data_IF_715049073204
#
_entry.id   IF_715049073204
#
_cell.length_a   1.000
_cell.length_b   1.000
_cell.length_c   1.000
_cell.angle_alpha   90.00
_cell.angle_beta   90.00
_cell.angle_gamma   90.00
#
_symmetry.space_group_name_H-M   'P 1'
#
loop_
_entity.id
_entity.type
_entity.pdbx_description
1 polymer ?
#
# COMPACT_ATOMS: atom_id res chain seq x y z
N UNK A 1 8.44 -4.49 5.78
CA UNK A 1 8.18 -4.25 4.25
C UNK A 1 8.73 -2.84 3.91
N UNK A 2 8.53 -2.98 2.83
CA UNK A 2 9.04 -1.21 1.86
C UNK A 2 7.91 -0.82 1.21
N UNK A 3 8.06 0.71 0.92
CA UNK A 3 7.39 0.72 -0.10
C UNK A 3 7.31 0.22 -1.52
N UNK A 4 6.67 -0.33 -2.17
CA UNK A 4 6.93 -0.96 -3.54
C UNK A 4 6.80 0.53 -4.29
N UNK A 5 6.84 1.92 -3.86
CA UNK A 5 6.80 3.24 -5.03
C UNK A 5 7.78 3.84 -4.98
N UNK A 6 8.30 4.26 -3.43
CA UNK A 6 9.58 4.98 -3.18
C UNK A 6 10.48 3.98 -2.55
N UNK A 7 10.80 2.75 -2.43
CA UNK A 7 11.67 2.36 -1.61
C UNK A 7 11.66 2.33 0.11
N UNK A 8 10.81 3.14 0.22
CA UNK A 8 10.93 3.41 2.09
C UNK A 8 10.45 2.49 2.86
N UNK A 9 11.21 2.33 4.15
CA UNK A 9 10.93 0.93 5.20
C UNK A 9 10.18 1.44 6.05
N UNK A 10 9.93 2.76 6.66
CA UNK A 10 9.15 3.49 7.28
C UNK A 10 7.78 3.69 6.96
N UNK A 11 6.96 2.23 6.96
CA UNK A 11 5.77 2.26 7.10
C UNK A 11 5.03 2.20 8.16
N UNK A 12 3.77 2.63 8.17
CA UNK A 12 2.90 2.25 9.38
C UNK A 12 2.11 1.04 9.53
N UNK A 13 1.32 0.99 10.27
CA UNK A 13 0.89 -0.59 10.54
C UNK A 13 -0.91 0.27 10.80
N UNK A 14 -1.75 -0.32 9.66
CA UNK A 14 -2.97 0.15 9.38
C UNK A 14 -4.42 -1.17 10.17
N UNK A 15 -3.54 -2.15 9.89
CA UNK A 15 -4.00 -3.28 10.09
C UNK A 15 -2.77 -4.59 9.76
N UNK A 16 -3.59 -5.68 9.97
CA UNK A 16 -2.65 -7.19 9.70
C UNK A 16 -1.99 -7.16 8.48
N UNK A 17 -3.04 -7.09 7.39
CA UNK A 17 -2.43 -7.11 5.97
C UNK A 17 -2.23 -5.63 5.52
N UNK A 18 -2.15 -4.67 5.98
CA UNK A 18 -2.98 -3.16 5.12
C UNK A 18 -1.71 -2.02 6.83
N UNK A 19 -0.59 -1.42 5.05
CA UNK A 19 0.38 -0.36 5.67
C UNK A 19 0.43 0.57 5.19
N UNK A 20 0.75 2.16 5.76
CA UNK A 20 0.94 2.92 5.20
C UNK A 20 2.08 3.48 4.91
N UNK A 21 2.14 4.36 3.89
CA UNK A 21 3.21 4.81 3.29
C UNK A 21 3.41 6.45 3.60
N UNK A 22 3.99 7.21 4.34
CA UNK A 22 3.58 8.40 4.76
C UNK A 22 4.24 9.73 3.29
N UNK A 23 5.24 9.24 2.92
CA UNK A 23 5.57 9.47 1.77
C UNK A 23 5.25 9.68 0.87
N UNK A 24 4.81 8.82 0.20
CA UNK A 24 3.53 8.54 -0.91
C UNK A 24 2.68 8.63 -1.06
N UNK A 25 1.71 9.00 0.54
CA UNK A 25 0.71 9.13 0.87
C UNK A 25 -0.63 7.71 0.61
N UNK A 26 -0.03 6.80 0.27
CA UNK A 26 -0.11 5.62 0.10
C UNK A 26 -0.87 4.49 1.00
N UNK A 27 -2.18 3.69 1.19
CA UNK A 27 -1.99 2.20 1.34
C UNK A 27 -2.02 1.65 0.50
N UNK A 28 -1.48 0.09 1.46
CA UNK A 28 -0.66 -1.24 0.45
C UNK A 28 -1.44 -2.22 1.37
N UNK A 29 -2.08 -3.24 0.80
CA UNK A 29 -2.75 -4.21 1.27
C UNK A 29 -2.05 -5.46 0.39
N UNK A 30 -1.73 -6.21 1.46
CA UNK A 30 -1.04 -7.67 0.87
C UNK A 30 -1.49 -8.67 1.26
N UNK A 31 -2.70 -9.03 0.50
CA UNK A 31 -3.85 -10.38 0.34
C UNK A 31 -3.81 -11.47 -0.27
N UNK A 32 -3.37 -12.53 0.81
CA UNK A 32 -3.52 -13.63 -0.85
C UNK A 32 -2.81 -13.85 -2.11
N UNK A 33 -1.57 -13.33 -1.98
CA UNK A 33 -0.53 -13.40 -2.91
C UNK A 33 -0.99 -12.13 -4.01
N UNK A 34 -1.71 -10.98 -3.77
CA UNK A 34 -1.81 -10.14 -4.08
C UNK A 34 -1.86 -8.71 -3.09
N UNK A 35 -0.86 -7.75 -4.46
CA UNK A 35 -0.38 -6.57 -3.87
C UNK A 35 -1.37 -5.84 -4.41
N UNK A 36 -2.11 -4.86 -3.12
CA UNK A 36 -2.98 -3.52 -3.53
C UNK A 36 -2.33 -2.33 -3.32
N UNK A 37 -2.19 -1.33 -3.94
CA UNK A 37 -1.48 0.01 -3.94
C UNK A 37 -2.88 1.19 -4.51
N UNK A 38 -3.06 1.50 -2.94
CA UNK A 38 -4.50 2.34 -3.00
C UNK A 38 -4.20 4.10 -2.67
N UNK A 39 -4.57 5.15 -3.42
CA UNK A 39 -3.64 6.50 -3.53
C UNK A 39 -4.65 6.67 -2.58
N UNK A 40 -4.21 7.58 -1.56
CA UNK A 40 -5.52 8.37 -0.63
C UNK A 40 -5.19 9.67 -0.68
N UNK A 41 -6.66 10.20 -1.33
CA UNK A 41 -6.80 11.07 -1.83
C UNK A 41 -7.12 12.45 -0.38
N UNK A 42 -6.90 13.50 -0.98
CA UNK A 42 -6.98 15.07 0.11
C UNK A 42 -8.26 14.92 0.81
N UNK A 43 -10.06 14.09 0.65
CA UNK A 43 -10.77 14.27 1.15
C UNK A 43 -10.73 12.53 1.56
N UNK A 44 -9.95 11.48 1.67
CA UNK A 44 -9.62 10.15 2.35
C UNK A 44 -10.41 9.29 1.89
N UNK A 45 -10.65 9.54 0.08
CA UNK A 45 -11.17 8.51 -0.66
C UNK A 45 -9.97 7.42 -0.98
N UNK A 46 -10.34 6.02 -1.17
CA UNK A 46 -9.26 5.50 -1.20
C UNK A 46 -8.99 4.84 -3.07
N UNK A 47 -8.70 5.38 -3.82
CA UNK A 47 -8.26 5.15 -5.15
C UNK A 47 -7.36 3.56 -5.94
N UNK A 48 -7.94 2.77 -6.20
CA UNK A 48 -6.69 1.81 -6.39
C UNK A 48 -6.00 2.05 -7.68
N UNK A 49 -4.80 1.97 -7.75
CA UNK A 49 -3.87 2.69 -8.59
C UNK A 49 -2.83 1.39 -8.85
N UNK A 50 -2.72 0.34 -8.21
CA UNK A 50 -2.20 -1.01 -9.00
C UNK A 50 -2.76 -2.03 -8.14
N UNK A 51 -2.89 -3.11 -8.72
CA UNK A 51 -2.93 -4.04 -8.22
C UNK A 51 -2.08 -5.42 -8.76
N UNK A 52 -0.95 -6.36 -8.47
CA UNK A 52 -0.18 -7.03 -8.54
C UNK A 52 -0.31 -8.51 -7.81
N UNK A 53 -0.26 -9.83 -8.74
CA UNK A 53 -0.50 -10.80 -8.14
C UNK A 53 0.86 -11.42 -7.73
N UNK A 54 1.61 -11.45 -6.70
CA UNK A 54 2.88 -11.45 -6.11
C UNK A 54 2.96 -13.10 -6.60
N UNK A 55 4.08 -13.38 -7.19
CA UNK A 55 4.76 -14.58 -7.29
C UNK A 55 5.15 -15.54 -6.61
N UNK A 56 4.53 -16.72 -6.86
CA UNK A 56 5.63 -17.35 -5.27
C UNK A 56 6.66 -18.22 -5.35
#
# INVERSE_FOLDING_TARGET
>A
MECPVCGNQRLGTLGRIRYYCPYCNLEIVVKDSMLEIYEIKEDGELILIKQEKMAS
#
